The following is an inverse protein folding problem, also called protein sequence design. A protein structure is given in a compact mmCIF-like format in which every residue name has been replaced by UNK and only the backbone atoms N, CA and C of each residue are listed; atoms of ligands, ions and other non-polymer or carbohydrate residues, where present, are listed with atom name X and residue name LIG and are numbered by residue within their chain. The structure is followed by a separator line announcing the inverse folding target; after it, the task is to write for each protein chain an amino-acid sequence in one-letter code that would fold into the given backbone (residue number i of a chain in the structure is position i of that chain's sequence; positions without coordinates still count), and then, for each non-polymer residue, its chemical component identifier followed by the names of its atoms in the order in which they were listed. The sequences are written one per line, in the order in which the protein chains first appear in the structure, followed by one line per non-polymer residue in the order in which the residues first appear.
data_IF_518392821713
#
_entry.id   IF_518392821713
#
_cell.length_a   1.000
_cell.length_b   1.000
_cell.length_c   1.000
_cell.angle_alpha   90.00
_cell.angle_beta   90.00
_cell.angle_gamma   90.00
#
_symmetry.space_group_name_H-M   'P 1'
#
loop_
_entity.id
_entity.type
_entity.pdbx_description
1 polymer ?
#
# COMPACT_ATOMS: atom_id res chain seq x y z
N UNK A 1 50.61 40.75 -1.95
CA UNK A 1 51.40 42.15 -1.23
C UNK A 1 51.45 43.49 -1.63
N UNK A 2 50.77 44.11 -2.20
CA UNK A 2 51.23 45.45 -2.84
C UNK A 2 49.63 46.62 -2.20
N UNK A 3 49.79 47.60 -1.96
CA UNK A 3 49.05 48.78 -0.80
C UNK A 3 48.91 49.61 -1.75
N UNK A 4 47.67 50.38 -1.31
CA UNK A 4 47.31 51.45 -1.50
C UNK A 4 47.26 52.49 -2.72
N UNK A 5 46.36 53.42 -3.06
CA UNK A 5 45.49 54.74 -2.31
C UNK A 5 44.09 54.84 -3.33
N UNK A 6 43.11 55.13 -2.62
CA UNK A 6 42.13 56.40 -2.08
C UNK A 6 41.69 57.04 -3.35
N UNK A 7 41.11 56.83 -4.20
CA UNK A 7 40.24 58.14 -4.35
C UNK A 7 39.11 58.54 -3.79
N UNK A 8 38.44 59.62 -3.19
CA UNK A 8 37.71 60.48 -2.71
C UNK A 8 36.31 60.97 -3.35
N UNK A 9 35.41 61.38 -3.32
CA UNK A 9 34.38 62.08 -3.72
C UNK A 9 33.15 61.57 -4.68
N UNK A 10 32.38 61.58 -4.49
CA UNK A 10 31.09 62.80 -4.34
C UNK A 10 30.02 62.36 -3.64
N UNK A 11 29.17 62.42 -2.37
CA UNK A 11 28.10 62.28 -2.29
C UNK A 11 27.47 63.55 -2.50
N UNK A 12 26.25 63.33 -3.59
CA UNK A 12 25.31 63.99 -3.75
C UNK A 12 23.70 63.47 -3.20
N UNK A 13 23.58 64.03 -1.99
CA UNK A 13 21.92 63.86 -1.79
C UNK A 13 21.26 64.71 -2.94
N UNK A 14 20.50 63.63 -3.28
CA UNK A 14 19.27 64.30 -4.68
C UNK A 14 18.17 64.13 -3.16
N UNK A 15 17.46 64.73 -3.00
CA UNK A 15 16.45 65.04 -2.10
C UNK A 15 14.53 64.61 -3.76
N UNK A 16 14.09 63.82 -3.21
CA UNK A 16 12.45 63.98 -4.09
C UNK A 16 12.65 63.70 -5.46
N UNK A 17 11.75 62.48 -6.08
CA UNK A 17 10.57 62.79 -6.33
C UNK A 17 10.20 60.68 -6.50
N UNK A 18 9.74 60.40 -5.35
CA UNK A 18 9.34 58.75 -5.56
C UNK A 18 8.40 58.31 -6.55
N UNK A 19 9.16 57.60 -7.59
CA UNK A 19 7.94 57.38 -8.41
C UNK A 19 7.74 55.69 -7.80
N UNK A 20 6.17 55.48 -8.12
CA UNK A 20 6.06 54.22 -7.37
C UNK A 20 6.71 53.19 -8.07
N UNK A 21 7.53 52.61 -7.77
CA UNK A 21 7.46 50.87 -8.00
C UNK A 21 6.59 50.03 -7.96
N UNK A 22 6.18 50.09 -9.29
CA UNK A 22 5.10 49.33 -10.01
C UNK A 22 5.65 47.55 -9.41
N UNK A 23 4.72 47.02 -8.67
CA UNK A 23 4.67 46.20 -7.88
C UNK A 23 4.83 45.11 -9.12
N UNK A 24 5.92 44.33 -9.48
CA UNK A 24 5.54 42.97 -9.84
C UNK A 24 4.73 41.97 -8.98
N UNK A 25 3.57 42.15 -10.06
CA UNK A 25 2.58 41.12 -8.99
C UNK A 25 2.83 39.48 -9.33
N UNK A 26 3.05 39.04 -8.29
CA UNK A 26 3.62 37.74 -7.94
C UNK A 26 2.36 36.93 -8.43
N UNK A 27 1.92 36.36 -9.73
CA UNK A 27 0.79 35.58 -10.52
C UNK A 27 1.04 34.42 -9.47
N UNK A 28 0.02 34.60 -8.32
CA UNK A 28 -0.66 33.75 -8.01
C UNK A 28 -0.89 32.40 -8.96
N UNK A 29 0.05 31.68 -9.46
CA UNK A 29 -0.44 30.35 -9.86
C UNK A 29 -1.19 29.65 -8.99
N UNK A 30 -2.52 29.78 -9.83
CA UNK A 30 -4.04 28.82 -8.86
C UNK A 30 -3.45 27.60 -8.77
N UNK A 31 -3.60 26.97 -8.21
CA UNK A 31 -3.14 25.58 -7.81
C UNK A 31 -4.92 24.77 -8.74
N UNK A 32 -3.93 24.10 -10.10
CA UNK A 32 -4.92 23.31 -11.16
C UNK A 32 -5.57 22.73 -9.61
N UNK A 33 -7.51 22.39 -10.10
CA UNK A 33 -8.00 21.78 -9.16
C UNK A 33 -7.48 20.10 -9.03
N UNK A 34 -7.38 19.70 -8.26
CA UNK A 34 -6.69 17.95 -8.21
C UNK A 34 -7.82 17.38 -8.63
N UNK A 35 -6.85 16.98 -9.77
CA UNK A 35 -8.06 16.06 -10.66
C UNK A 35 -8.65 14.57 -9.93
N UNK A 36 -9.70 14.35 -9.61
CA UNK A 36 -10.02 13.08 -8.58
C UNK A 36 -9.65 11.95 -9.77
N UNK A 37 -8.76 11.19 -8.99
CA UNK A 37 -8.35 9.97 -9.68
C UNK A 37 -9.55 8.82 -9.83
N UNK A 38 -10.02 8.68 -11.31
CA UNK A 38 -11.03 7.59 -11.31
C UNK A 38 -9.86 6.32 -11.73
N UNK A 39 -10.14 5.71 -11.46
CA UNK A 39 -9.28 3.74 -11.48
C UNK A 39 -10.21 3.70 -13.00
N UNK A 40 -9.25 2.82 -13.80
CA UNK A 40 -10.21 2.41 -15.36
C UNK A 40 -10.59 0.29 -14.64
N UNK A 41 -9.87 0.24 -13.76
CA UNK A 41 -9.67 -0.77 -13.10
C UNK A 41 -11.10 -1.20 -12.11
N UNK A 42 -11.52 -2.58 -11.95
CA UNK A 42 -12.10 -3.17 -10.98
C UNK A 42 -12.06 -4.58 -10.83
N UNK A 43 -12.58 -5.09 -9.79
CA UNK A 43 -12.57 -6.33 -9.97
C UNK A 43 -14.12 -7.20 -9.87
N UNK A 44 -14.31 -8.21 -10.79
CA UNK A 44 -15.49 -9.17 -10.55
C UNK A 44 -15.15 -10.54 -9.93
N UNK A 45 -16.06 -10.56 -8.70
CA UNK A 45 -16.23 -11.61 -7.72
C UNK A 45 -17.23 -12.68 -9.00
N UNK A 46 -16.59 -14.13 -8.40
CA UNK A 46 -17.81 -15.18 -8.89
C UNK A 46 -19.37 -14.98 -7.99
N UNK A 47 -19.02 -14.78 -6.90
CA UNK A 47 -20.39 -14.49 -6.02
C UNK A 47 -20.34 -12.92 -5.94
N UNK A 48 -21.52 -12.08 -4.75
CA UNK A 48 -21.60 -10.73 -4.42
C UNK A 48 -20.64 -11.14 -3.47
N UNK A 49 -20.08 -9.57 -3.68
CA UNK A 49 -19.14 -9.18 -1.73
C UNK A 49 -19.19 -9.59 -0.63
N UNK A 50 -20.61 -9.34 -0.67
CA UNK A 50 -21.51 -9.78 0.77
C UNK A 50 -21.44 -11.09 1.20
N UNK A 51 -21.48 -12.06 -0.03
CA UNK A 51 -21.10 -13.31 0.77
C UNK A 51 -19.52 -13.61 0.76
N UNK A 52 -18.47 -13.16 0.35
CA UNK A 52 -17.21 -12.83 0.60
C UNK A 52 -16.62 -11.97 1.79
N UNK A 53 -16.98 -11.23 2.19
CA UNK A 53 -16.77 -10.48 3.74
C UNK A 53 -18.03 -9.90 4.59
N UNK A 54 -18.92 -10.67 4.29
CA UNK A 54 -20.79 -10.15 5.28
C UNK A 54 -20.14 -10.10 6.19
N UNK A 55 -19.17 -11.16 7.02
CA UNK A 55 -19.00 -11.13 8.51
C UNK A 55 -17.86 -10.17 9.06
N UNK A 56 -16.77 -9.14 7.58
CA UNK A 56 -16.53 -7.85 7.76
C UNK A 56 -17.34 -6.83 7.88
N UNK A 57 -18.84 -6.86 7.05
CA UNK A 57 -19.77 -6.18 7.17
C UNK A 57 -20.48 -6.07 8.05
N UNK A 58 -20.77 -6.88 9.40
CA UNK A 58 -22.04 -6.81 9.84
C UNK A 58 -21.69 -7.37 11.36
N UNK A 59 -20.18 -7.67 11.74
CA UNK A 59 -19.92 -7.77 13.00
C UNK A 59 -18.64 -6.77 13.32
N UNK A 60 -18.29 -6.82 14.68
CA UNK A 60 -16.95 -6.19 14.97
C UNK A 60 -15.70 -6.77 14.02
N UNK A 61 -15.35 -7.76 13.54
CA UNK A 61 -14.44 -8.00 12.61
C UNK A 61 -13.93 -7.22 11.99
N UNK A 62 -15.25 -6.29 11.50
CA UNK A 62 -14.62 -5.36 10.44
C UNK A 62 -14.82 -3.77 10.65
N UNK A 63 -14.54 -3.83 12.18
CA UNK A 63 -14.66 -2.53 12.70
C UNK A 63 -13.24 -1.93 12.63
N UNK A 64 -13.04 -0.75 11.85
CA UNK A 64 -12.21 0.05 12.14
C UNK A 64 -11.00 0.24 13.60
N UNK A 65 -12.06 0.56 14.89
CA UNK A 65 -11.50 0.37 16.16
C UNK A 65 -10.91 -0.66 16.86
N UNK A 66 -11.13 -2.08 16.18
CA UNK A 66 -10.24 -3.33 16.42
C UNK A 66 -9.66 -3.86 16.02
N UNK A 67 -8.93 -3.04 14.81
CA UNK A 67 -7.87 -3.84 13.86
C UNK A 67 -6.83 -4.14 14.92
N UNK A 68 -6.26 -3.34 15.90
CA UNK A 68 -4.95 -3.36 17.11
C UNK A 68 -5.39 -3.78 17.83
N UNK A 69 -3.81 -5.30 18.49
CA UNK A 69 -3.37 -5.50 19.61
C UNK A 69 -3.75 -4.85 20.96
N UNK A 70 -4.25 -3.59 20.83
CA UNK A 70 -4.52 -2.70 21.66
C UNK A 70 -5.77 -2.27 21.67
N UNK A 71 -6.52 -2.15 22.82
CA UNK A 71 -7.75 -1.21 22.52
C UNK A 71 -8.18 0.02 21.90
N UNK A 72 -8.94 0.82 21.07
CA UNK A 72 -8.72 1.85 20.34
C UNK A 72 -8.22 2.89 21.28
N UNK A 73 -8.91 3.42 22.31
CA UNK A 73 -8.66 4.09 23.38
C UNK A 73 -7.15 4.72 24.07
N UNK A 74 -6.40 3.21 23.48
CA UNK A 74 -4.90 3.46 23.74
C UNK A 74 -4.54 3.63 22.72
N UNK A 75 -4.94 4.04 21.66
CA UNK A 75 -4.06 4.10 20.23
C UNK A 75 -3.33 4.89 19.93
N UNK A 76 -3.37 6.14 20.61
CA UNK A 76 -2.91 7.37 20.79
C UNK A 76 -2.02 7.66 21.91
N UNK A 77 -1.80 6.70 22.84
CA UNK A 77 -1.29 7.08 24.38
C UNK A 77 0.30 7.49 24.20
N UNK A 78 0.54 7.85 25.46
CA UNK A 78 2.35 8.01 25.12
C UNK A 78 3.15 6.78 25.31
N UNK A 79 2.50 5.77 25.85
CA UNK A 79 2.57 4.22 25.99
C UNK A 79 2.87 3.99 24.07
N UNK A 80 1.84 3.92 23.19
CA UNK A 80 1.87 3.65 22.26
C UNK A 80 3.00 4.58 21.54
N UNK A 81 3.18 6.15 21.67
CA UNK A 81 3.78 6.57 21.47
C UNK A 81 5.50 6.35 21.26
N UNK A 82 6.10 5.67 22.59
CA UNK A 82 6.66 5.27 22.87
C UNK A 82 7.13 4.07 22.22
N UNK A 83 6.29 2.85 22.27
CA UNK A 83 6.77 1.41 21.86
C UNK A 83 6.66 2.24 20.19
N UNK A 84 5.63 2.53 19.55
CA UNK A 84 5.94 1.56 18.18
C UNK A 84 6.03 2.89 17.54
N UNK A 85 6.07 4.13 17.70
CA UNK A 85 6.62 5.52 17.54
C UNK A 85 5.87 6.01 16.27
N UNK A 86 6.51 5.67 14.60
CA UNK A 86 5.95 6.56 13.16
C UNK A 86 4.95 5.14 12.86
N UNK A 87 5.01 4.05 12.92
CA UNK A 87 4.32 2.62 12.85
C UNK A 87 3.11 2.55 13.23
N UNK A 88 2.59 3.15 14.52
CA UNK A 88 1.77 2.58 15.30
C UNK A 88 1.35 1.34 16.08
N UNK A 89 -0.03 1.39 16.38
CA UNK A 89 0.38 -0.36 17.00
C UNK A 89 -0.18 -1.37 15.86
N UNK A 90 0.15 -2.98 16.64
CA UNK A 90 0.52 -3.65 15.69
C UNK A 90 -0.75 -3.81 15.59
N UNK A 91 -1.14 -4.72 14.75
CA UNK A 91 -2.46 -5.40 14.18
C UNK A 91 -2.77 -6.43 15.59
N UNK A 92 -3.94 -6.51 15.26
CA UNK A 92 -4.48 -7.54 16.48
C UNK A 92 -4.67 -8.87 15.71
N UNK A 93 -4.42 -10.03 16.54
CA UNK A 93 -4.32 -11.13 15.85
C UNK A 93 -5.58 -11.68 16.18
N UNK A 94 -6.50 -12.02 14.58
CA UNK A 94 -7.53 -12.50 14.41
C UNK A 94 -7.78 -14.30 14.78
N UNK A 95 -9.33 -14.50 15.02
CA UNK A 95 -9.90 -15.22 15.12
C UNK A 95 -9.95 -16.08 13.77
N UNK A 96 -10.18 -17.07 13.65
CA UNK A 96 -10.90 -18.14 12.06
C UNK A 96 -12.40 -17.59 11.72
N UNK A 97 -12.22 -17.13 10.81
CA UNK A 97 -13.93 -16.79 10.72
C UNK A 97 -14.24 -17.90 10.79
N UNK A 98 -15.60 -18.22 11.54
CA UNK A 98 -16.25 -20.10 11.08
C UNK A 98 -16.94 -20.23 9.92
N UNK A 99 -16.93 -21.25 9.46
CA UNK A 99 -17.82 -21.98 7.92
C UNK A 99 -16.77 -21.80 6.85
N UNK A 100 -15.25 -21.03 6.76
CA UNK A 100 -14.53 -20.91 5.55
C UNK A 100 -13.68 -21.77 5.80
N UNK A 101 -13.38 -23.04 6.14
CA UNK A 101 -13.14 -24.08 6.26
C UNK A 101 -13.52 -25.40 5.18
N UNK A 102 -14.81 -25.19 5.07
CA UNK A 102 -15.53 -25.81 4.05
C UNK A 102 -15.70 -25.04 2.61
N UNK A 103 -15.11 -23.80 2.87
CA UNK A 103 -15.36 -23.25 1.66
C UNK A 103 -14.46 -23.89 0.15
N UNK A 104 -14.72 -23.47 -0.71
CA UNK A 104 -13.81 -24.00 -2.22
C UNK A 104 -12.51 -23.28 -2.18
N UNK A 105 -11.36 -23.73 -2.82
CA UNK A 105 -10.04 -22.63 -2.83
C UNK A 105 -10.30 -21.65 -3.52
N UNK A 106 -11.02 -21.40 -4.85
CA UNK A 106 -11.54 -20.34 -5.29
C UNK A 106 -11.85 -19.63 -4.42
N UNK A 107 -13.38 -19.65 -3.40
CA UNK A 107 -13.92 -19.09 -2.76
C UNK A 107 -12.93 -18.01 -1.59
N UNK A 108 -12.22 -19.12 -1.34
CA UNK A 108 -10.76 -18.28 -0.06
C UNK A 108 -9.92 -17.65 -0.88
N UNK A 109 -9.76 -17.69 -2.08
CA UNK A 109 -8.66 -16.76 -3.51
C UNK A 109 -9.38 -15.69 -3.07
N UNK A 110 -10.60 -15.52 -3.95
CA UNK A 110 -11.37 -14.33 -4.40
C UNK A 110 -11.91 -13.49 -2.91
N UNK A 111 -11.92 -14.25 -1.48
CA UNK A 111 -12.19 -13.19 -0.24
C UNK A 111 -10.84 -12.78 -0.04
N UNK A 112 -9.59 -13.31 -0.46
CA UNK A 112 -8.47 -11.92 -0.23
C UNK A 112 -8.61 -10.48 -0.85
N UNK A 113 -9.26 -10.86 -1.87
CA UNK A 113 -8.94 -9.80 -2.88
C UNK A 113 -10.17 -8.90 -2.35
N UNK A 114 -11.55 -9.39 -2.03
CA UNK A 114 -11.73 -8.83 -1.31
C UNK A 114 -12.30 -8.20 -0.11
N UNK A 115 -11.54 -8.42 1.16
CA UNK A 115 -10.68 -8.22 1.91
C UNK A 115 -10.02 -6.88 1.72
N UNK A 116 -9.00 -7.29 0.82
CA UNK A 116 -8.00 -6.23 0.37
C UNK A 116 -8.23 -4.85 -0.20
N UNK A 117 -9.84 -5.52 -1.30
CA UNK A 117 -10.64 -3.78 -1.54
C UNK A 117 -10.99 -3.30 -0.70
N UNK A 118 -11.55 -3.27 0.46
CA UNK A 118 -11.69 -2.65 1.82
C UNK A 118 -10.82 -1.61 1.64
N UNK A 119 -9.76 -1.41 1.74
CA UNK A 119 -8.46 -0.79 1.83
C UNK A 119 -8.35 0.33 0.48
N UNK A 120 -9.03 -0.05 -0.46
CA UNK A 120 -8.86 0.27 -1.55
C UNK A 120 -8.83 1.81 -2.20
N UNK A 121 -7.85 2.76 -2.53
CA UNK A 121 -7.73 4.32 -1.85
C UNK A 121 -7.11 4.80 -0.94
N UNK A 122 -6.84 3.84 0.60
CA UNK A 122 -5.69 4.26 1.20
C UNK A 122 -4.65 4.57 1.00
N UNK A 123 -4.18 5.44 1.36
CA UNK A 123 -2.45 5.69 1.32
C UNK A 123 -1.59 5.17 1.30
N UNK A 124 -0.34 5.18 0.83
CA UNK A 124 1.09 4.43 1.31
C UNK A 124 1.09 5.28 2.63
N UNK A 125 1.53 4.28 4.01
CA UNK A 125 2.03 4.77 4.80
C UNK A 125 2.94 3.64 5.59
N UNK A 126 3.74 3.64 6.59
CA UNK A 126 4.73 2.30 7.47
C UNK A 126 3.62 2.24 8.37
N UNK A 127 2.80 1.94 8.15
CA UNK A 127 1.68 1.67 9.72
C UNK A 127 1.31 0.02 9.53
N UNK A 128 1.26 -0.40 10.64
CA UNK A 128 0.92 -1.76 10.95
C UNK A 128 -0.45 -1.71 10.96
N UNK A 129 -1.35 -0.91 10.78
CA UNK A 129 -2.62 -1.17 10.69
C UNK A 129 -3.58 -0.38 9.54
N UNK A 130 -4.32 -0.38 8.22
CA UNK A 130 -4.68 0.28 7.79
C UNK A 130 -5.10 1.87 8.49
N UNK A 131 -6.57 1.51 9.33
CA UNK A 131 -7.04 2.43 9.98
C UNK A 131 -6.55 3.69 11.09
N UNK A 132 -5.20 3.24 11.07
CA UNK A 132 -4.75 3.87 12.26
C UNK A 132 -3.98 5.47 11.45
N UNK A 133 -4.93 6.44 12.34
CA UNK A 133 -4.90 7.53 12.17
C UNK A 133 -4.15 8.85 12.92
N UNK A 134 -3.14 8.94 12.90
CA UNK A 134 -2.19 9.14 14.31
C UNK A 134 -2.59 11.22 13.85
N UNK A 135 -2.58 11.76 14.97
CA UNK A 135 -2.52 13.13 15.17
C UNK A 135 -1.76 14.04 14.54
N UNK A 136 -1.57 14.98 14.06
CA UNK A 136 -0.48 16.01 13.12
C UNK A 136 1.10 16.19 13.68
N UNK A 137 0.77 16.02 14.95
CA UNK A 137 2.16 16.25 15.80
C UNK A 137 2.97 14.83 15.97
N UNK A 138 1.95 13.41 15.56
CA UNK A 138 2.71 11.79 15.66
C UNK A 138 4.08 12.04 14.82
N UNK A 139 5.53 11.19 15.35
CA UNK A 139 6.20 11.09 14.01
C UNK A 139 5.43 10.32 13.41
N UNK A 140 6.43 10.81 12.24
CA UNK A 140 6.30 9.91 10.89
C UNK A 140 7.29 9.39 9.73
N UNK A 141 7.02 8.23 8.72
CA UNK A 141 7.92 8.57 7.71
C UNK A 141 7.56 9.63 6.71
N UNK A 142 8.48 10.06 5.88
CA UNK A 142 8.06 10.74 4.73
C UNK A 142 7.75 9.40 3.93
N UNK A 143 6.64 9.73 3.31
CA UNK A 143 6.29 8.98 2.46
C UNK A 143 6.05 9.80 0.58
N UNK A 144 5.52 8.91 -0.02
CA UNK A 144 4.64 9.83 -1.53
C UNK A 144 3.43 10.47 -1.06
N UNK A 145 2.55 9.83 0.14
CA UNK A 145 1.51 10.75 0.64
C UNK A 145 1.56 11.87 1.19
N UNK A 146 3.15 12.43 1.24
CA UNK A 146 3.30 14.16 1.55
C UNK A 146 2.92 14.20 3.04
N UNK A 147 1.80 13.41 3.79
CA UNK A 147 1.72 14.00 5.27
C UNK A 147 1.36 12.45 5.96
N UNK A 148 1.10 12.50 7.17
CA UNK A 148 0.73 11.41 7.72
C UNK A 148 -0.44 11.49 7.92
N UNK A 149 -1.30 10.44 7.93
CA UNK A 149 -2.77 9.71 8.46
C UNK A 149 -2.90 8.11 7.93
N UNK A 150 -4.28 8.29 7.83
CA UNK A 150 -4.62 6.50 6.77
C UNK A 150 -3.64 6.25 6.45
N UNK A 151 -3.22 4.58 6.35
CA UNK A 151 -2.62 3.85 5.40
C UNK A 151 -1.68 2.74 6.08
N UNK A 152 -1.50 1.88 4.88
CA UNK A 152 0.08 0.67 4.89
C UNK A 152 0.84 0.77 4.02
N UNK A 153 1.77 0.07 4.50
CA UNK A 153 2.50 -0.26 3.11
C UNK A 153 2.45 -1.60 2.92
N UNK A 154 2.65 -2.60 1.88
CA UNK A 154 2.52 -3.44 0.99
C UNK A 154 2.88 -4.60 2.08
N UNK A 155 3.70 -5.06 3.04
CA UNK A 155 4.22 -6.24 3.57
C UNK A 155 3.06 -5.83 4.88
N UNK A 156 2.78 -5.01 5.23
CA UNK A 156 1.50 -5.01 6.37
C UNK A 156 0.55 -5.17 5.64
N UNK A 157 -0.10 -4.46 4.50
CA UNK A 157 -1.18 -4.73 4.08
C UNK A 157 -1.49 -6.29 3.81
N UNK A 158 -0.27 -6.64 3.04
CA UNK A 158 -1.22 -8.15 2.39
C UNK A 158 -0.78 -9.37 3.90
N UNK A 159 0.26 -8.98 4.81
CA UNK A 159 0.23 -9.87 5.92
C UNK A 159 -1.28 -9.16 7.04
N UNK A 160 -2.16 -8.38 6.91
CA UNK A 160 -3.28 -7.74 7.52
C UNK A 160 -4.35 -8.06 7.09
N UNK A 161 -4.17 -8.01 5.17
CA UNK A 161 -5.33 -9.09 4.66
C UNK A 161 -5.60 -10.52 5.09
N UNK A 162 -4.47 -10.89 5.32
CA UNK A 162 -4.41 -12.74 5.54
C UNK A 162 -4.89 -12.85 6.72
N UNK A 163 -4.84 -11.66 7.97
CA UNK A 163 -5.18 -12.20 9.18
C UNK A 163 -6.34 -11.87 9.15
N UNK A 164 -7.02 -10.43 8.72
CA UNK A 164 -8.57 -10.24 8.82
C UNK A 164 -9.24 -10.94 8.23
N UNK A 165 -9.08 -11.68 6.63
CA UNK A 165 -9.29 -12.69 6.07
C UNK A 165 -9.25 -14.08 6.86
N UNK A 166 -8.92 -14.13 7.29
CA UNK A 166 -8.72 -15.99 7.72
C UNK A 166 -8.34 -16.41 9.06
N UNK A 167 -7.35 -15.29 9.96
CA UNK A 167 -6.82 -15.04 11.35
C UNK A 167 -5.17 -15.96 10.79
N UNK A 168 -5.17 -15.40 9.71
CA UNK A 168 -3.71 -16.09 8.68
C UNK A 168 -2.42 -15.18 9.29
N UNK A 169 -1.57 -15.41 10.19
CA UNK A 169 -0.19 -14.24 10.54
C UNK A 169 0.70 -14.25 9.81
N UNK A 170 1.00 -13.76 8.34
CA UNK A 170 2.14 -13.64 8.07
C UNK A 170 3.27 -12.66 8.88
N UNK A 171 4.35 -13.03 8.30
CA UNK A 171 5.79 -11.68 9.02
C UNK A 171 4.72 -10.54 7.72
N UNK A 172 5.15 -9.25 8.18
CA UNK A 172 4.97 -7.77 7.93
C UNK A 172 5.97 -6.87 7.54
N UNK A 173 7.33 -7.47 7.69
CA UNK A 173 9.30 -7.64 7.24
C UNK A 173 9.08 -8.27 5.57
N UNK A 174 8.65 -7.23 4.88
CA UNK A 174 8.98 -7.94 3.19
C UNK A 174 9.68 -8.96 2.64
N UNK A 175 10.99 -8.86 3.12
CA UNK A 175 12.01 -9.46 3.40
C UNK A 175 12.06 -10.83 3.64
N UNK A 176 11.63 -11.06 5.11
CA UNK A 176 11.30 -12.65 5.81
C UNK A 176 9.63 -13.14 5.34
N UNK A 177 9.05 -12.35 4.91
CA UNK A 177 7.57 -12.42 4.14
C UNK A 177 8.04 -13.45 3.18
N UNK A 178 8.91 -13.00 2.20
CA UNK A 178 9.20 -13.70 1.19
C UNK A 178 9.74 -14.94 1.26
N UNK A 179 10.47 -15.35 2.37
CA UNK A 179 11.39 -15.81 2.89
C UNK A 179 10.54 -17.12 3.78
N UNK A 180 9.10 -16.86 4.04
CA UNK A 180 8.05 -17.48 5.16
C UNK A 180 7.50 -19.27 4.02
N UNK A 181 7.59 -20.35 5.22
CA UNK A 181 7.36 -21.54 4.53
C UNK A 181 5.76 -21.66 5.72
N UNK A 182 5.70 -21.25 6.23
CA UNK A 182 4.08 -21.31 7.22
C UNK A 182 3.85 -20.36 7.55
N UNK A 183 2.53 -20.16 7.81
CA UNK A 183 1.43 -18.69 9.03
C UNK A 183 1.42 -19.74 9.77
N UNK A 184 1.27 -18.81 10.74
CA UNK A 184 0.94 -18.86 12.15
C UNK A 184 -0.78 -18.57 11.82
N UNK A 185 -1.74 -19.68 11.98
CA UNK A 185 -3.20 -20.06 12.16
C UNK A 185 -3.68 -19.44 12.94
N UNK A 186 -5.36 -19.65 12.68
CA UNK A 186 -6.12 -18.98 14.15
C UNK A 186 -6.02 -20.31 15.04
N UNK A 187 -5.91 -19.66 16.53
CA UNK A 187 -5.06 -20.49 17.67
C UNK A 187 -3.54 -20.94 17.38
N UNK A 188 -2.95 -21.11 18.39
CA UNK A 188 -1.84 -21.04 18.70
C UNK A 188 -0.76 -22.30 18.10
N UNK A 189 -1.38 -23.47 17.88
CA UNK A 189 -1.06 -24.80 17.32
C UNK A 189 -0.97 -24.67 15.72
N UNK A 190 -2.08 -24.19 14.79
CA UNK A 190 -2.37 -24.44 13.96
C UNK A 190 -1.52 -24.25 12.76
N UNK A 191 -0.77 -24.21 12.31
CA UNK A 191 0.06 -23.66 11.05
C UNK A 191 -0.98 -23.75 9.63
N UNK A 192 -0.71 -23.23 8.59
CA UNK A 192 -0.88 -23.30 7.07
C UNK A 192 0.65 -23.11 6.35
N UNK A 193 0.80 -24.58 6.01
CA UNK A 193 1.97 -24.54 4.74
C UNK A 193 1.84 -23.35 3.59
N UNK A 194 2.76 -22.68 3.34
CA UNK A 194 2.76 -22.24 2.45
C UNK A 194 3.87 -22.41 0.95
N UNK A 195 3.03 -22.12 -0.17
CA UNK A 195 4.03 -22.81 -1.07
C UNK A 195 4.93 -22.10 -2.02
N UNK A 196 6.15 -21.87 -1.85
CA UNK A 196 6.87 -20.97 -3.13
C UNK A 196 6.28 -21.52 -4.69
N UNK A 197 6.14 -20.50 -5.21
CA UNK A 197 6.01 -20.98 -6.38
C UNK A 197 6.71 -20.22 -7.30
N UNK A 198 8.39 -20.75 -7.88
CA UNK A 198 9.19 -20.13 -8.74
C UNK A 198 8.35 -19.57 -10.03
N UNK A 199 8.90 -18.88 -10.30
CA UNK A 199 8.32 -18.28 -11.97
C UNK A 199 9.11 -18.26 -13.29
N UNK A 200 8.45 -18.99 -14.14
CA UNK A 200 9.08 -19.09 -15.55
C UNK A 200 9.26 -17.53 -16.05
N UNK A 201 10.33 -17.73 -17.09
CA UNK A 201 10.97 -16.28 -17.43
C UNK A 201 9.72 -15.90 -18.37
N UNK A 202 8.78 -16.64 -19.08
CA UNK A 202 7.85 -16.19 -20.06
C UNK A 202 6.90 -15.36 -19.58
N UNK A 203 6.50 -14.11 -19.30
CA UNK A 203 5.07 -13.61 -19.25
C UNK A 203 3.97 -14.45 -19.30
N UNK A 204 3.86 -14.53 -20.30
CA UNK A 204 2.51 -15.54 -20.73
C UNK A 204 2.49 -16.89 -19.51
N UNK A 205 3.69 -17.26 -19.28
CA UNK A 205 3.54 -18.77 -18.48
C UNK A 205 3.67 -18.55 -17.46
N UNK A 206 4.05 -16.87 -16.91
CA UNK A 206 3.86 -16.46 -15.43
C UNK A 206 2.38 -15.94 -14.91
N UNK A 207 1.38 -15.77 -16.07
CA UNK A 207 0.24 -15.20 -15.73
C UNK A 207 -0.67 -16.32 -15.60
N UNK A 208 -0.14 -17.66 -16.48
CA UNK A 208 -0.56 -19.17 -16.15
C UNK A 208 -0.55 -19.59 -15.22
N UNK A 209 0.27 -19.23 -14.30
CA UNK A 209 0.80 -20.35 -13.27
C UNK A 209 0.68 -19.45 -11.90
N UNK A 210 0.07 -18.10 -12.21
CA UNK A 210 -0.09 -17.39 -10.67
C UNK A 210 -1.69 -17.79 -10.65
N UNK A 211 -2.20 -17.55 -9.25
CA UNK A 211 -3.46 -18.27 -8.77
C UNK A 211 -3.84 -16.49 -8.07
N UNK A 212 -5.36 -16.28 -8.14
CA UNK A 212 -5.69 -15.19 -7.14
C UNK A 212 -5.36 -15.18 -5.80
N UNK A 213 -5.14 -14.27 -5.45
CA UNK A 213 -4.66 -13.93 -3.69
C UNK A 213 -2.89 -14.80 -3.46
N UNK A 214 -1.86 -15.10 -4.49
CA UNK A 214 -0.81 -15.30 -4.76
C UNK A 214 0.21 -14.10 -4.01
N UNK A 215 0.75 -14.29 -3.31
CA UNK A 215 1.83 -12.87 -2.89
C UNK A 215 3.01 -13.25 -3.46
N UNK A 216 3.04 -11.74 -4.62
CA UNK A 216 4.00 -12.15 -5.59
C UNK A 216 5.04 -11.03 -5.08
N UNK A 217 6.08 -11.46 -5.08
CA UNK A 217 7.47 -10.87 -4.54
C UNK A 217 8.68 -9.59 -5.51
N UNK A 218 8.46 -8.94 -5.27
CA UNK A 218 9.58 -7.77 -6.85
C UNK A 218 10.57 -7.33 -6.04
N UNK A 219 11.16 -7.34 -6.56
CA UNK A 219 12.56 -7.03 -6.33
C UNK A 219 12.73 -5.17 -6.86
N UNK A 220 13.18 -4.49 -6.21
CA UNK A 220 14.39 -3.18 -6.12
C UNK A 220 15.21 -3.64 -7.44
N UNK A 221 15.89 -2.59 -7.67
CA UNK A 221 17.37 -1.97 -9.19
C UNK A 221 18.66 -2.34 -8.35
N UNK A 222 18.52 -2.69 -6.85
CA UNK A 222 19.80 -3.82 -6.53
C UNK A 222 19.62 -4.89 -6.04
N UNK A 223 18.06 -5.33 -6.78
CA UNK A 223 18.11 -7.30 -6.87
C UNK A 223 17.69 -7.42 -5.18
N UNK A 224 17.56 -6.76 -4.66
CA UNK A 224 16.43 -6.89 -3.21
C UNK A 224 15.00 -7.21 -3.00
N UNK A 225 14.51 -8.44 -2.60
CA UNK A 225 12.96 -8.17 -2.49
C UNK A 225 12.72 -6.77 -1.75
N UNK A 226 11.61 -5.88 -1.95
CA UNK A 226 11.30 -4.76 -1.51
C UNK A 226 9.78 -4.48 -1.29
N UNK A 227 9.35 -5.22 -2.19
CA UNK A 227 7.65 -4.99 -2.32
C UNK A 227 6.93 -6.63 -2.06
N UNK A 228 5.92 -6.36 -2.44
CA UNK A 228 4.80 -7.84 -2.29
C UNK A 228 3.73 -7.19 -2.89
N UNK A 229 2.91 -7.92 -4.15
CA UNK A 229 2.02 -7.86 -4.61
C UNK A 229 0.70 -9.13 -4.35
N UNK A 230 -0.94 -8.47 -4.34
CA UNK A 230 -1.79 -9.31 -4.32
C UNK A 230 -1.92 -9.77 -5.81
N UNK A 231 -1.70 -10.95 -6.60
CA UNK A 231 -2.22 -11.26 -7.67
C UNK A 231 -3.47 -11.57 -7.88
N UNK A 232 -4.27 -10.36 -8.59
CA UNK A 232 -5.98 -10.27 -8.53
C UNK A 232 -6.14 -11.45 -9.47
N UNK A 233 -5.29 -12.50 -10.78
CA UNK A 233 -6.05 -13.53 -11.43
C UNK A 233 -7.19 -12.60 -12.21
N UNK A 234 -7.98 -14.01 -12.70
CA UNK A 234 -8.84 -13.79 -13.88
C UNK A 234 -10.05 -12.80 -13.15
N UNK A 235 -10.10 -12.37 -11.74
CA UNK A 235 -11.38 -11.77 -11.55
C UNK A 235 -11.11 -9.87 -11.84
N UNK A 236 -10.18 -9.98 -11.87
CA UNK A 236 -9.55 -8.46 -12.58
C UNK A 236 -10.18 -7.94 -13.75
N UNK A 237 -10.40 -6.85 -14.43
CA UNK A 237 -10.85 -6.32 -15.32
C UNK A 237 -9.79 -4.91 -15.48
N UNK A 238 -9.29 -4.83 -16.36
CA UNK A 238 -9.24 -3.34 -16.89
C UNK A 238 -9.46 -3.48 -18.84
N UNK A 239 -8.70 -2.11 -19.24
CA UNK A 239 -9.57 -1.91 -20.49
C UNK A 239 -8.79 -2.10 -21.48
N UNK A 240 -7.59 -2.97 -21.08
CA UNK A 240 -6.80 -3.36 -22.41
C UNK A 240 -6.97 -4.90 -22.20
N UNK A 241 -7.97 -5.76 -21.22
CA UNK A 241 -7.79 -7.04 -20.58
C UNK A 241 -6.21 -7.95 -20.45
N UNK A 242 -5.12 -6.60 -19.74
CA UNK A 242 -4.04 -7.18 -18.83
C UNK A 242 -4.32 -7.42 -17.85
N UNK A 243 -3.84 -8.45 -16.85
CA UNK A 243 -3.56 -8.81 -15.80
C UNK A 243 -3.52 -7.87 -14.65
N UNK A 244 -4.04 -8.09 -13.35
CA UNK A 244 -3.84 -6.79 -12.36
C UNK A 244 -2.99 -7.33 -11.03
N UNK A 245 -2.71 -6.46 -10.85
CA UNK A 245 -2.14 -6.69 -8.95
C UNK A 245 -2.64 -5.75 -8.28
N UNK A 246 -2.68 -5.81 -7.11
CA UNK A 246 -3.07 -4.63 -6.05
C UNK A 246 -2.28 -4.78 -4.45
N UNK A 247 -1.89 -3.73 -4.76
CA UNK A 247 -0.44 -3.26 -3.54
C UNK A 247 -0.80 -2.26 -3.27
N UNK A 248 -0.27 -1.71 -1.99
CA UNK A 248 0.21 -0.44 -1.59
C UNK A 248 1.33 0.15 -1.84
N UNK A 249 1.57 0.67 -3.25
CA UNK A 249 3.10 1.28 -3.82
C UNK A 249 2.65 2.97 -3.53
N UNK A 250 4.50 3.44 -3.88
CA UNK A 250 4.62 4.55 -3.37
C UNK A 250 5.07 5.29 -5.04
N UNK A 251 5.45 4.74 -6.12
CA UNK A 251 6.10 5.07 -7.20
C UNK A 251 5.10 5.50 -8.21
N UNK A 252 5.62 5.85 -8.98
CA UNK A 252 4.93 6.52 -10.78
C UNK A 252 4.48 5.60 -11.55
N UNK A 253 3.35 4.85 -11.00
CA UNK A 253 3.31 4.01 -12.10
C UNK A 253 1.88 4.80 -13.05
N UNK A 254 1.90 4.18 -13.72
CA UNK A 254 0.35 5.04 -14.93
C UNK A 254 -0.31 4.08 -15.21
N UNK A 255 -1.41 3.94 -15.60
CA UNK A 255 -2.72 3.55 -15.84
C UNK A 255 -2.85 3.12 -17.33
N UNK A 256 -3.67 2.53 -17.07
CA UNK A 256 -3.63 2.38 -18.96
C UNK A 256 -4.44 3.64 -20.01
N UNK A 257 -5.02 4.60 -19.43
CA UNK A 257 -5.28 5.65 -20.01
C UNK A 257 -4.23 6.83 -19.81
N UNK A 258 -2.55 6.14 -19.24
CA UNK A 258 -1.63 6.92 -19.06
C UNK A 258 -1.81 8.20 -18.41
N UNK A 259 -2.52 7.83 -16.92
CA UNK A 259 -2.72 8.82 -15.91
C UNK A 259 -2.01 7.93 -14.82
N UNK A 260 -1.04 8.86 -14.31
CA UNK A 260 -0.58 8.44 -12.54
C UNK A 260 -1.86 7.96 -11.95
N UNK A 261 -1.11 6.94 -10.94
CA UNK A 261 -2.32 5.84 -10.51
C UNK A 261 -1.68 6.55 -8.66
N UNK A 262 -2.64 7.12 -8.04
CA UNK A 262 -2.60 7.29 -6.72
C UNK A 262 -1.55 6.68 -6.20
N UNK A 263 -0.58 7.33 -4.80
CA UNK A 263 0.59 6.21 -3.88
C UNK A 263 -0.58 5.52 -2.74
N UNK A 264 -0.71 4.43 -2.68
CA UNK A 264 -1.19 3.57 -1.84
C UNK A 264 -2.19 2.60 -1.99
N UNK A 265 -2.62 1.87 -1.70
CA UNK A 265 -3.80 0.34 -2.17
C UNK A 265 -4.23 0.85 -3.67
N UNK A 266 -3.91 0.24 -4.49
CA UNK A 266 -4.69 0.47 -5.72
C UNK A 266 -4.69 -0.93 -6.36
N UNK A 267 -5.58 -0.95 -7.74
CA UNK A 267 -5.25 -1.65 -8.36
C UNK A 267 -4.06 -1.40 -9.65
N UNK A 268 -3.63 -2.20 -10.19
CA UNK A 268 -2.25 -1.77 -10.69
C UNK A 268 -2.36 -2.67 -12.03
N UNK A 269 -1.77 -2.36 -13.36
CA UNK A 269 -1.65 -3.25 -14.36
C UNK A 269 -0.26 -4.11 -14.12
N UNK A 270 -0.40 -4.85 -14.35
CA UNK A 270 1.49 -6.16 -14.50
C UNK A 270 1.37 -6.53 -15.80
N UNK A 271 2.06 -4.75 -16.25
CA UNK A 271 2.23 -5.28 -18.11
C UNK A 271 3.57 -6.26 -18.16
N UNK A 272 3.76 -6.51 -19.15
CA UNK A 272 4.62 -7.32 -19.65
C UNK A 272 6.18 -6.47 -19.43
N UNK A 273 6.25 -5.15 -19.69
CA UNK A 273 7.52 -4.28 -19.37
C UNK A 273 7.17 -3.42 -18.42
N UNK A 274 6.57 -4.02 -17.53
CA UNK A 274 6.44 -2.90 -16.14
C UNK A 274 7.33 -3.43 -15.68
N UNK A 275 7.79 -2.87 -14.16
CA UNK A 275 9.43 -3.44 -13.25
C UNK A 275 8.03 -4.14 -12.73
N UNK A 276 7.12 -4.58 -11.95
CA UNK A 276 6.70 -5.81 -11.77
C UNK A 276 6.98 -7.13 -12.26
N UNK A 277 6.61 -7.06 -13.59
CA UNK A 277 6.76 -8.09 -14.26
C UNK A 277 8.44 -8.15 -14.30
N UNK A 278 9.22 -7.32 -14.55
CA UNK A 278 10.91 -7.49 -14.96
C UNK A 278 11.20 -7.45 -13.96
N UNK A 279 10.95 -7.78 -12.69
CA UNK A 279 11.44 -7.70 -10.84
C UNK A 279 11.01 -8.37 -10.44
N UNK A 280 9.94 -9.44 -10.81
CA UNK A 280 9.26 -10.48 -10.00
C UNK A 280 10.24 -11.52 -9.34
N UNK A 281 10.16 -12.14 -8.32
CA UNK A 281 11.77 -13.04 -8.13
C UNK A 281 10.68 -14.55 -7.98
N UNK A 282 9.15 -14.45 -6.99
CA UNK A 282 8.80 -15.74 -6.89
C UNK A 282 7.33 -15.04 -6.27
N UNK A 283 6.52 -16.43 -6.27
CA UNK A 283 4.99 -15.86 -5.30
C UNK A 283 5.33 -16.96 -4.04
N UNK A 284 4.30 -16.49 -3.16
CA UNK A 284 3.99 -17.26 -2.40
C UNK A 284 2.34 -17.40 -2.29
N UNK A 285 2.16 -19.18 -2.63
CA UNK A 285 0.93 -19.57 -2.43
C UNK A 285 0.19 -20.25 -1.34
N UNK A 286 -0.70 -19.45 -0.45
CA UNK A 286 -1.40 -19.82 0.63
C UNK A 286 -2.50 -20.94 0.62
N UNK A 287 -3.56 -20.39 -0.61
CA UNK A 287 -4.63 -21.26 -0.81
C UNK A 287 -3.87 -22.20 -1.89
N UNK A 288 -4.12 -23.68 -1.65
CA UNK A 288 -3.55 -24.75 -2.76
C UNK A 288 -4.33 -25.53 -3.14
N UNK A 289 -4.47 -26.05 -4.77
CA UNK A 289 -5.30 -26.54 -4.92
C UNK A 289 -5.52 -28.18 -4.49
#
# INVERSE_FOLDING_TARGET
MSRRVLFVALICVFCGIGLPRAGVAQAVVAEAPERVYHSPYRVEFTVPSTELIGDLERTERGDHRVQAAIPFPQWYSPRTLERWRAWGPRARDYPGPAGLERWTVERKRERVIAVAMRFYGYRYQHHHIPDWNPPAHWPWKSTCAGSNGKGVDCSNLTGFVYNLGFGLRLNTDVEHQAEERAAKGPGEERTTRLRVVELPSSYEERIKMLRTGDLLFIRNRSGKISHVVLWVGPIGRSPDGGPLVLDSHGEDIRDSLGQPIPCGVQLRPFRENSWYNHSASHALRIFQD
#
